data_IF_683156735009
#
_entry.id   IF_683156735009
#
_cell.length_a   1.000
_cell.length_b   1.000
_cell.length_c   1.000
_cell.angle_alpha   90.00
_cell.angle_beta   90.00
_cell.angle_gamma   90.00
#
_symmetry.space_group_name_H-M   'P 1'
#
loop_
_entity.id
_entity.type
_entity.pdbx_description
1 polymer ?
#
# COMPACT_ATOMS: atom_id res chain seq x y z
N UNK A 1 -50.75 -32.49 -52.39
CA UNK A 1 -51.84 -32.01 -51.08
C UNK A 1 -50.92 -31.47 -50.50
N UNK A 2 -50.20 -30.21 -50.09
CA UNK A 2 -49.65 -30.02 -48.84
C UNK A 2 -49.44 -28.58 -49.53
N UNK A 3 -49.93 -28.15 -48.23
CA UNK A 3 -50.04 -26.22 -48.15
C UNK A 3 -48.66 -25.64 -47.56
N UNK A 4 -48.23 -24.50 -47.95
CA UNK A 4 -47.12 -23.87 -47.63
C UNK A 4 -47.43 -22.66 -46.35
N UNK A 5 -46.40 -22.63 -45.15
CA UNK A 5 -46.94 -22.21 -44.12
C UNK A 5 -46.04 -20.72 -44.50
N UNK A 6 -46.82 -19.35 -44.06
CA UNK A 6 -46.37 -17.77 -44.10
C UNK A 6 -45.08 -17.51 -43.66
N UNK A 7 -43.80 -16.79 -44.05
CA UNK A 7 -42.86 -16.33 -43.02
C UNK A 7 -43.09 -14.85 -42.90
N UNK A 8 -43.24 -14.84 -41.81
CA UNK A 8 -43.26 -13.19 -41.30
C UNK A 8 -42.03 -12.20 -40.58
N UNK A 9 -41.39 -11.76 -41.40
CA UNK A 9 -40.28 -11.16 -40.55
C UNK A 9 -41.19 -10.02 -39.96
N UNK A 10 -40.86 -9.33 -38.76
CA UNK A 10 -40.98 -8.54 -37.81
C UNK A 10 -39.77 -7.96 -36.98
N UNK A 11 -39.11 -7.15 -37.89
CA UNK A 11 -37.71 -6.53 -37.26
C UNK A 11 -38.35 -5.09 -36.42
N UNK A 12 -38.49 -5.51 -35.17
CA UNK A 12 -38.25 -4.15 -33.96
C UNK A 12 -37.53 -3.43 -34.13
N UNK A 13 -37.42 -2.10 -34.26
CA UNK A 13 -35.87 -1.50 -34.10
C UNK A 13 -35.70 -1.09 -32.54
N UNK A 14 -34.74 -1.30 -31.81
CA UNK A 14 -34.69 -0.88 -30.69
C UNK A 14 -33.78 0.40 -30.37
N UNK A 15 -34.46 1.24 -30.46
CA UNK A 15 -34.39 2.98 -30.33
C UNK A 15 -33.28 3.07 -29.07
N UNK A 16 -32.00 3.14 -29.11
CA UNK A 16 -31.59 3.51 -28.15
C UNK A 16 -31.58 5.14 -27.99
N UNK A 17 -32.34 5.59 -27.14
CA UNK A 17 -32.30 7.13 -26.80
C UNK A 17 -31.84 7.40 -26.12
N UNK A 18 -30.20 8.56 -26.24
CA UNK A 18 -29.47 8.84 -25.98
C UNK A 18 -29.50 10.25 -25.32
N UNK A 19 -30.63 10.35 -24.25
CA UNK A 19 -30.88 11.45 -23.42
C UNK A 19 -29.09 11.66 -22.46
N UNK A 20 -28.30 12.69 -22.76
CA UNK A 20 -27.13 13.14 -21.49
C UNK A 20 -28.70 12.61 -19.76
N UNK A 21 -27.77 11.85 -18.99
CA UNK A 21 -28.29 11.54 -17.31
C UNK A 21 -27.20 13.11 -16.95
N UNK A 22 -28.47 14.37 -16.85
CA UNK A 22 -27.67 15.34 -16.10
C UNK A 22 -27.70 14.58 -14.87
N UNK A 23 -26.08 15.09 -14.15
CA UNK A 23 -25.63 14.26 -12.62
C UNK A 23 -26.22 15.44 -12.04
N UNK A 24 -27.67 15.24 -11.21
CA UNK A 24 -28.14 16.20 -10.43
C UNK A 24 -27.11 16.51 -9.71
N UNK A 25 -26.13 17.01 -9.36
CA UNK A 25 -25.49 17.36 -8.13
C UNK A 25 -26.43 18.08 -6.62
N UNK A 26 -26.43 17.56 -5.52
CA UNK A 26 -27.11 18.14 -5.06
C UNK A 26 -27.85 16.59 -3.94
N UNK A 27 -27.35 15.95 -3.31
CA UNK A 27 -27.63 15.20 -2.39
C UNK A 27 -27.09 16.20 -1.40
N UNK A 28 -27.87 16.17 -0.13
CA UNK A 28 -27.61 17.02 0.71
C UNK A 28 -26.85 16.27 2.11
N UNK A 29 -25.81 16.21 1.49
CA UNK A 29 -24.21 15.54 2.64
C UNK A 29 -24.29 16.52 4.19
N UNK A 30 -24.94 17.37 4.54
CA UNK A 30 -25.19 17.51 5.83
C UNK A 30 -25.30 16.75 6.87
N UNK A 31 -24.74 15.99 7.26
CA UNK A 31 -24.69 14.95 8.57
C UNK A 31 -23.91 13.87 8.29
N UNK A 32 -23.53 13.80 7.28
CA UNK A 32 -22.52 12.44 6.84
C UNK A 32 -20.80 13.03 7.67
N UNK A 33 -20.45 11.98 8.85
CA UNK A 33 -19.27 12.70 9.29
C UNK A 33 -17.86 12.55 8.19
N UNK A 34 -16.93 13.43 8.15
CA UNK A 34 -16.06 12.90 6.87
C UNK A 34 -14.78 11.71 7.42
N UNK A 35 -14.35 11.03 6.73
CA UNK A 35 -13.48 9.78 6.89
C UNK A 35 -12.13 10.60 6.26
N UNK A 36 -10.88 10.62 7.71
CA UNK A 36 -9.82 11.09 7.42
C UNK A 36 -8.73 10.46 6.77
N UNK A 37 -8.14 10.50 5.62
CA UNK A 37 -7.26 9.90 5.20
C UNK A 37 -5.82 10.59 5.16
N UNK A 38 -5.52 10.05 5.68
CA UNK A 38 -3.33 10.23 5.85
C UNK A 38 -2.74 10.15 4.95
N UNK A 39 -1.27 10.29 4.23
CA UNK A 39 -0.44 9.81 3.01
C UNK A 39 -1.82 9.85 1.65
N UNK A 40 -2.33 10.57 1.70
CA UNK A 40 -3.18 10.48 -0.09
C UNK A 40 -3.09 10.86 -1.04
N UNK A 41 -1.31 11.48 -0.87
CA UNK A 41 -0.35 11.89 -1.97
C UNK A 41 0.36 10.63 -1.94
N UNK A 42 -0.02 9.88 -1.28
CA UNK A 42 0.92 8.69 -1.85
C UNK A 42 0.22 7.62 -2.29
N UNK A 43 1.30 6.76 -2.82
CA UNK A 43 0.75 4.95 -3.88
C UNK A 43 -0.56 4.38 -3.15
N UNK A 44 -0.30 4.05 -1.70
CA UNK A 44 -1.57 3.27 -1.18
C UNK A 44 -2.65 4.41 -0.63
N UNK A 45 -2.15 5.12 -0.02
CA UNK A 45 -3.10 6.06 0.56
C UNK A 45 -4.03 6.68 -0.66
N UNK A 46 -3.32 6.79 -2.10
CA UNK A 46 -4.22 7.46 -2.87
C UNK A 46 -5.77 6.25 -3.60
N UNK A 47 -5.12 5.52 -3.51
CA UNK A 47 -5.98 4.09 -3.96
C UNK A 47 -7.08 3.60 -2.67
N UNK A 48 -6.65 4.14 -1.33
CA UNK A 48 -7.72 4.04 -0.08
C UNK A 48 -8.42 5.16 0.00
N UNK A 49 -8.03 6.28 -0.83
CA UNK A 49 -9.01 7.63 -0.70
C UNK A 49 -9.95 7.47 -1.50
N UNK A 50 -9.31 7.18 -3.16
CA UNK A 50 -10.26 7.31 -4.12
C UNK A 50 -11.05 6.00 -3.67
N UNK A 51 -10.88 5.24 -3.81
CA UNK A 51 -12.03 3.85 -3.23
C UNK A 51 -13.03 4.54 -2.01
N UNK A 52 -12.48 5.11 -1.51
CA UNK A 52 -13.65 5.79 -0.55
C UNK A 52 -14.83 6.62 -1.11
N UNK A 53 -13.92 7.73 -1.90
CA UNK A 53 -14.76 8.44 -2.54
C UNK A 53 -15.52 7.78 -3.95
N UNK A 54 -15.30 6.65 -5.03
CA UNK A 54 -16.18 5.93 -5.19
C UNK A 54 -17.46 5.07 -4.74
N UNK A 55 -17.36 5.01 -3.29
CA UNK A 55 -18.36 4.37 -2.50
C UNK A 55 -19.07 5.64 -2.14
N UNK A 56 -18.75 7.21 -2.43
CA UNK A 56 -20.07 8.30 -1.76
C UNK A 56 -19.67 8.74 -0.44
N UNK A 57 -18.23 8.06 -0.34
CA UNK A 57 -18.10 8.54 1.01
C UNK A 57 -17.16 9.90 0.92
N UNK A 58 -17.53 10.87 2.09
CA UNK A 58 -16.85 12.23 2.22
C UNK A 58 -15.26 11.86 3.11
N UNK A 59 -14.16 12.27 1.96
CA UNK A 59 -13.27 11.94 2.05
C UNK A 59 -12.65 13.60 2.52
N UNK A 60 -11.81 13.78 3.86
CA UNK A 60 -11.07 14.63 4.37
C UNK A 60 -9.42 13.83 4.25
N UNK A 61 -8.34 14.55 3.50
CA UNK A 61 -7.03 14.04 2.78
C UNK A 61 -6.13 15.17 4.09
N UNK A 62 -5.52 14.59 4.97
CA UNK A 62 -4.49 15.09 5.38
C UNK A 62 -2.75 15.18 4.79
N UNK A 63 -2.77 16.43 4.40
CA UNK A 63 -1.44 16.29 3.38
C UNK A 63 -0.92 17.48 3.68
N UNK A 64 1.00 17.53 3.86
CA UNK A 64 1.78 18.26 3.54
C UNK A 64 1.89 19.80 2.81
N UNK A 65 2.01 19.13 1.55
CA UNK A 65 1.51 19.82 0.69
C UNK A 65 0.57 19.81 -0.26
N UNK A 66 -0.27 20.80 -0.52
CA UNK A 66 -1.60 20.58 -1.26
C UNK A 66 -0.70 20.59 -3.28
N UNK A 67 0.26 21.27 -3.84
CA UNK A 67 0.60 20.91 -4.69
C UNK A 67 0.94 19.55 -4.81
N UNK A 68 1.12 18.57 -4.01
CA UNK A 68 0.96 17.43 -4.65
C UNK A 68 0.43 16.47 -4.30
N UNK A 69 -1.13 16.93 -4.68
CA UNK A 69 -2.01 16.30 -4.52
C UNK A 69 -2.88 16.31 -6.19
N UNK A 70 -2.95 15.01 -6.65
CA UNK A 70 -3.22 14.61 -7.77
C UNK A 70 -4.40 13.93 -7.65
N UNK A 71 -5.51 14.19 -9.12
CA UNK A 71 -6.54 13.72 -8.91
C UNK A 71 -7.55 13.09 -7.75
N UNK A 72 -7.49 13.96 -6.52
CA UNK A 72 -7.87 13.46 -5.63
C UNK A 72 -9.19 14.05 -5.30
N UNK A 73 -10.60 14.03 -5.65
CA UNK A 73 -12.00 14.92 -5.06
C UNK A 73 -12.15 15.13 -3.46
N UNK A 74 -11.40 15.02 -2.97
CA UNK A 74 -11.90 15.38 -1.66
C UNK A 74 -11.41 16.72 -0.65
N UNK A 75 -11.64 16.46 0.33
CA UNK A 75 -11.19 17.94 1.05
C UNK A 75 -10.25 17.99 1.51
N UNK A 76 -9.25 19.10 1.41
CA UNK A 76 -8.17 19.19 1.58
C UNK A 76 -7.71 19.64 2.78
N UNK A 77 -6.85 19.24 4.13
CA UNK A 77 -6.22 19.89 5.16
C UNK A 77 -5.25 19.60 5.47
N UNK A 78 -4.54 20.58 4.88
CA UNK A 78 -3.15 20.64 5.27
C UNK A 78 -2.39 20.88 6.99
N UNK A 79 -1.67 19.70 7.08
CA UNK A 79 -0.65 19.39 8.58
C UNK A 79 0.32 18.44 8.15
N UNK A 80 0.84 17.81 9.46
CA UNK A 80 1.99 17.03 9.96
C UNK A 80 1.81 16.04 10.99
N UNK A 81 2.47 15.11 10.45
CA UNK A 81 1.84 14.14 11.62
C UNK A 81 2.79 14.36 12.89
N UNK A 82 3.72 15.22 12.77
CA UNK A 82 4.42 15.63 13.81
C UNK A 82 4.06 16.88 14.64
N UNK A 83 3.07 17.70 13.97
CA UNK A 83 2.33 18.61 14.56
C UNK A 83 0.84 18.56 14.87
N UNK A 84 0.67 18.44 16.51
CA UNK A 84 -0.61 17.78 16.87
C UNK A 84 -1.75 18.61 16.76
N UNK A 85 -1.48 19.63 17.00
CA UNK A 85 -2.43 21.16 16.35
C UNK A 85 -3.29 20.87 15.16
N UNK A 86 -2.24 20.57 14.26
CA UNK A 86 -2.71 19.88 12.84
C UNK A 86 -3.71 19.22 13.01
N UNK A 87 -3.14 17.91 13.50
CA UNK A 87 -4.27 16.87 13.91
C UNK A 87 -5.50 16.87 14.68
N UNK A 88 -5.65 17.47 15.11
CA UNK A 88 -6.27 17.75 15.94
C UNK A 88 -7.41 18.73 14.83
N UNK A 89 -7.22 19.66 14.03
CA UNK A 89 -8.27 20.41 13.09
C UNK A 89 -8.47 19.13 12.18
N UNK A 90 -7.77 18.08 11.43
CA UNK A 90 -7.91 17.43 10.60
C UNK A 90 -8.69 16.33 11.14
N UNK A 91 -9.10 15.91 12.40
CA UNK A 91 -9.76 14.71 12.70
C UNK A 91 -10.91 15.26 13.39
N UNK A 92 -11.11 16.86 13.68
CA UNK A 92 -12.39 17.02 13.76
C UNK A 92 -13.88 17.09 13.29
N UNK A 93 -14.63 16.30 13.97
CA UNK A 93 -16.26 15.90 13.18
C UNK A 93 -15.86 14.30 12.21
N UNK A 94 -14.58 13.92 12.37
CA UNK A 94 -14.41 12.80 11.19
C UNK A 94 -15.00 11.42 12.52
N UNK A 95 -15.79 10.83 11.71
CA UNK A 95 -16.19 9.34 12.25
C UNK A 95 -15.06 8.48 12.15
N UNK A 96 -14.14 8.09 10.94
CA UNK A 96 -13.00 7.25 10.55
C UNK A 96 -11.38 7.33 10.71
N UNK A 97 -10.78 7.39 10.67
CA UNK A 97 -9.28 7.51 10.30
C UNK A 97 -8.04 5.80 9.94
N UNK A 98 -8.18 6.90 8.17
CA UNK A 98 -7.15 5.61 8.01
C UNK A 98 -5.60 6.41 8.07
N UNK A 99 -5.12 5.90 8.69
CA UNK A 99 -3.69 6.47 9.37
C UNK A 99 -3.03 5.14 7.88
N UNK A 100 -2.39 6.25 6.94
CA UNK A 100 -1.58 5.17 5.67
C UNK A 100 -0.58 6.12 5.54
N UNK A 101 0.01 7.19 6.17
CA UNK A 101 1.11 8.11 6.11
C UNK A 101 2.28 7.38 6.70
N UNK A 102 3.11 7.34 6.08
CA UNK A 102 4.45 6.66 6.61
C UNK A 102 5.93 6.88 6.36
N UNK A 103 6.87 7.14 6.59
CA UNK A 103 8.02 7.21 6.33
C UNK A 103 8.49 6.00 5.73
N UNK A 104 8.72 5.75 4.74
CA UNK A 104 8.92 4.33 3.91
C UNK A 104 10.72 4.05 3.59
N UNK A 105 11.30 5.28 3.82
CA UNK A 105 12.83 5.44 2.99
C UNK A 105 13.82 4.00 3.56
N UNK A 106 14.55 3.77 3.04
CA UNK A 106 15.33 2.54 3.55
C UNK A 106 16.54 3.07 3.91
N UNK A 107 16.81 4.42 3.27
CA UNK A 107 18.46 4.55 3.76
C UNK A 107 17.50 6.27 4.13
N UNK A 108 18.16 6.67 5.22
CA UNK A 108 18.04 8.57 5.54
C UNK A 108 18.83 8.82 5.94
N UNK A 109 19.43 10.05 5.48
CA UNK A 109 20.97 10.67 6.22
C UNK A 109 20.51 10.88 7.56
N UNK A 110 19.45 11.27 8.54
CA UNK A 110 19.48 10.59 10.15
C UNK A 110 17.71 10.11 10.16
N UNK A 111 18.55 9.22 10.55
CA UNK A 111 17.62 8.02 10.89
C UNK A 111 16.81 8.59 11.57
N UNK A 112 16.35 9.36 12.91
CA UNK A 112 15.60 9.63 13.57
C UNK A 112 14.13 10.29 13.20
N UNK A 113 14.46 10.97 11.64
CA UNK A 113 13.26 11.65 11.03
C UNK A 113 12.13 10.00 10.90
N UNK A 114 12.37 8.98 10.62
CA UNK A 114 11.33 7.84 10.42
C UNK A 114 10.94 7.55 11.35
N UNK A 115 11.70 7.86 13.14
CA UNK A 115 10.80 7.50 14.37
C UNK A 115 9.92 8.85 14.82
N UNK A 116 10.27 9.82 14.49
CA UNK A 116 9.43 11.23 14.28
C UNK A 116 8.53 11.22 13.74
N UNK A 117 8.25 10.64 12.67
CA UNK A 117 7.52 10.35 11.58
C UNK A 117 6.47 9.15 11.31
N UNK A 118 7.12 7.99 11.89
CA UNK A 118 6.51 6.72 12.06
C UNK A 118 5.88 6.41 13.46
N UNK A 119 6.43 6.88 14.42
CA UNK A 119 6.12 6.20 16.09
C UNK A 119 5.55 7.60 16.41
N UNK A 120 6.13 8.92 16.45
CA UNK A 120 5.93 10.00 17.82
C UNK A 120 4.32 10.47 16.48
N UNK A 121 4.55 10.48 15.12
CA UNK A 121 3.43 11.06 14.41
C UNK A 121 2.25 10.13 14.36
N UNK A 122 2.71 8.78 14.73
CA UNK A 122 1.33 7.55 14.62
C UNK A 122 0.60 7.87 16.33
N UNK A 123 1.37 8.04 17.38
CA UNK A 123 1.21 8.53 18.86
C UNK A 123 0.25 9.87 18.64
N UNK A 124 0.72 10.88 17.98
CA UNK A 124 0.15 12.00 18.12
C UNK A 124 -1.28 11.83 17.45
N UNK A 125 -1.57 11.45 16.10
CA UNK A 125 -2.86 11.16 15.34
C UNK A 125 -3.86 10.40 16.30
N UNK A 126 -3.62 9.00 17.16
CA UNK A 126 -4.09 8.32 17.87
C UNK A 126 -4.63 9.20 18.89
N UNK A 127 -3.74 9.79 19.43
CA UNK A 127 -4.14 10.73 20.86
C UNK A 127 -5.16 11.81 20.24
N UNK A 128 -4.70 12.60 18.82
CA UNK A 128 -5.86 13.31 18.84
C UNK A 128 -7.60 12.47 17.90
N UNK A 129 -7.37 11.54 17.47
CA UNK A 129 -8.15 10.45 17.59
C UNK A 129 -9.07 10.67 18.67
N UNK A 130 -8.34 10.06 19.60
CA UNK A 130 -9.34 9.32 20.86
C UNK A 130 -9.75 10.79 21.30
N UNK A 131 -9.29 11.95 21.72
CA UNK A 131 -9.92 13.00 22.17
C UNK A 131 -10.85 13.65 21.23
N UNK A 132 -11.01 13.31 19.66
CA UNK A 132 -11.96 13.71 19.15
C UNK A 132 -13.32 12.72 19.25
N UNK A 133 -13.11 11.19 19.81
CA UNK A 133 -14.46 10.60 19.63
C UNK A 133 -14.37 9.55 18.29
N UNK A 134 -12.97 9.71 17.40
CA UNK A 134 -13.27 8.87 16.24
C UNK A 134 -13.72 7.24 17.16
N UNK A 135 -14.37 6.96 16.20
CA UNK A 135 -15.58 5.96 16.08
C UNK A 135 -14.37 4.65 15.46
N UNK A 136 -13.27 4.44 14.97
CA UNK A 136 -12.77 3.46 14.41
C UNK A 136 -11.36 4.52 13.18
N UNK A 137 -10.43 3.45 13.65
CA UNK A 137 -9.07 3.95 12.79
C UNK A 137 -8.83 2.60 12.44
N UNK A 138 -8.31 2.52 11.04
CA UNK A 138 -7.29 1.62 10.48
C UNK A 138 -6.07 2.19 10.23
N UNK A 139 -5.09 1.78 11.35
CA UNK A 139 -3.79 1.59 10.96
C UNK A 139 -3.05 0.62 9.82
N UNK A 140 -1.93 1.75 9.05
CA UNK A 140 -1.52 0.49 7.96
C UNK A 140 -0.25 0.56 8.65
N UNK A 141 0.14 -0.65 8.84
CA UNK A 141 1.46 -1.25 9.43
C UNK A 141 2.45 -1.84 8.39
N UNK A 142 2.58 -2.93 8.16
CA UNK A 142 3.87 -3.21 6.72
C UNK A 142 3.82 -4.95 7.10
N UNK A 143 3.71 -6.16 6.89
CA UNK A 143 4.10 -7.39 6.53
C UNK A 143 5.51 -7.40 7.07
N UNK A 144 6.57 -6.44 7.41
CA UNK A 144 7.70 -5.88 7.86
C UNK A 144 7.67 -6.16 9.34
N UNK A 145 6.42 -6.17 9.82
CA UNK A 145 6.17 -6.39 11.55
C UNK A 145 5.85 -7.85 11.22
N UNK A 146 5.78 -8.48 10.68
CA UNK A 146 5.49 -9.95 10.55
C UNK A 146 6.48 -11.29 10.52
N UNK A 147 6.89 -11.95 11.38
CA UNK A 147 8.00 -12.65 11.96
C UNK A 147 7.93 -14.09 10.62
N UNK A 148 9.25 -14.18 10.20
CA UNK A 148 9.25 -15.39 9.28
C UNK A 148 9.91 -16.61 9.97
N UNK A 149 9.03 -17.33 9.97
CA UNK A 149 9.72 -18.63 10.59
C UNK A 149 10.45 -19.44 9.65
N UNK A 150 11.48 -20.70 10.15
CA UNK A 150 12.21 -21.46 9.45
C UNK A 150 11.32 -22.40 8.03
N UNK A 151 10.47 -22.56 8.70
CA UNK A 151 9.48 -23.31 8.04
C UNK A 151 8.19 -22.69 7.43
N UNK A 152 7.76 -22.96 6.23
CA UNK A 152 6.34 -22.39 6.11
C UNK A 152 6.14 -20.83 5.59
N UNK A 153 4.84 -20.24 5.39
CA UNK A 153 4.47 -18.80 5.37
C UNK A 153 4.84 -18.04 7.16
N UNK A 154 4.93 -16.92 7.11
CA UNK A 154 4.59 -16.08 8.36
C UNK A 154 3.07 -15.89 8.24
N UNK A 155 2.84 -15.50 9.24
CA UNK A 155 0.92 -15.08 9.55
C UNK A 155 1.02 -13.79 10.65
N UNK A 156 0.50 -13.94 10.88
CA UNK A 156 0.04 -12.64 12.49
C UNK A 156 0.21 -13.02 13.32
N UNK A 157 0.09 -14.11 13.71
CA UNK A 157 0.95 -14.67 15.27
C UNK A 157 2.38 -14.79 15.00
N UNK A 158 2.78 -14.79 14.18
CA UNK A 158 4.57 -15.01 14.13
C UNK A 158 5.23 -14.08 15.00
N UNK A 159 6.41 -14.33 15.75
CA UNK A 159 6.91 -13.79 16.68
C UNK A 159 7.98 -12.77 15.57
N UNK A 160 8.12 -11.45 16.35
CA UNK A 160 8.93 -10.66 15.82
C UNK A 160 10.16 -10.68 16.64
N UNK A 161 11.58 -10.45 16.29
CA UNK A 161 12.85 -10.28 17.01
C UNK A 161 13.12 -9.22 16.24
N UNK A 162 12.81 -8.33 17.53
CA UNK A 162 13.76 -6.75 17.20
C UNK A 162 15.13 -6.62 16.90
N UNK A 163 15.86 -7.40 17.31
CA UNK A 163 17.08 -7.63 17.31
C UNK A 163 17.44 -7.86 15.85
N UNK A 164 16.68 -8.64 15.19
CA UNK A 164 16.87 -9.36 13.77
C UNK A 164 16.63 -8.50 12.86
N UNK A 165 15.81 -7.24 13.39
CA UNK A 165 15.05 -6.49 12.38
C UNK A 165 15.95 -5.76 11.59
N UNK A 166 15.99 -5.83 10.22
CA UNK A 166 17.17 -4.98 9.68
C UNK A 166 16.92 -3.57 9.12
N UNK A 167 17.37 -3.12 9.27
CA UNK A 167 16.78 -0.86 9.38
C UNK A 167 16.23 -0.05 10.29
N UNK A 168 16.58 0.88 9.98
CA UNK A 168 15.39 2.03 10.73
C UNK A 168 14.11 1.89 10.43
N UNK A 169 14.19 1.73 8.91
CA UNK A 169 12.34 1.74 8.91
C UNK A 169 11.70 0.91 9.60
N UNK A 170 12.08 -0.53 9.33
CA UNK A 170 11.30 -1.46 9.76
C UNK A 170 11.14 -1.45 11.46
N UNK A 171 12.15 -1.46 12.01
CA UNK A 171 12.02 -1.23 13.66
C UNK A 171 10.98 0.12 13.82
N UNK A 172 11.04 1.33 12.94
CA UNK A 172 9.95 2.37 13.28
C UNK A 172 8.75 1.86 13.35
N UNK A 173 8.58 0.93 11.92
CA UNK A 173 7.20 0.90 12.10
C UNK A 173 6.67 -0.55 13.15
N UNK A 174 7.36 -1.22 13.30
CA UNK A 174 7.06 -1.93 14.40
C UNK A 174 6.78 -0.94 15.59
N UNK A 175 7.85 -0.44 15.72
CA UNK A 175 7.63 0.78 17.10
C UNK A 175 6.19 1.46 17.10
N UNK A 176 5.96 1.94 15.64
CA UNK A 176 4.52 2.29 15.44
C UNK A 176 3.65 1.52 15.41
N UNK A 177 3.45 0.08 14.80
CA UNK A 177 2.42 -0.68 15.31
C UNK A 177 2.37 -1.00 16.64
N UNK A 178 3.36 -1.24 17.53
CA UNK A 178 3.11 -1.40 19.06
C UNK A 178 2.31 -0.22 19.79
N UNK A 179 2.80 1.51 19.36
CA UNK A 179 1.66 2.44 19.35
C UNK A 179 0.54 2.27 19.31
N UNK A 180 0.22 1.90 17.58
CA UNK A 180 -1.21 1.21 18.06
C UNK A 180 -1.93 0.39 18.48
N UNK A 181 -1.43 -0.01 18.95
CA UNK A 181 -1.94 -1.73 19.91
C UNK A 181 -2.14 -1.44 21.43
N UNK A 182 -1.13 -0.45 21.78
CA UNK A 182 -1.72 0.39 23.01
C UNK A 182 -2.55 0.98 23.21
N UNK A 183 -2.85 2.09 22.11
CA UNK A 183 -4.33 2.74 22.05
C UNK A 183 -5.70 1.89 21.69
N UNK A 184 -5.28 0.68 20.98
CA UNK A 184 -6.29 -0.14 20.66
C UNK A 184 -6.79 -0.87 22.43
N UNK A 185 -5.70 -1.36 22.96
CA UNK A 185 -5.95 -1.56 24.53
C UNK A 185 -6.84 -0.69 25.43
N UNK A 186 -6.49 0.72 24.92
CA UNK A 186 -6.86 1.46 26.20
C UNK A 186 -8.31 1.76 25.70
N UNK A 187 -8.80 1.18 24.40
CA UNK A 187 -10.22 1.20 24.23
C UNK A 187 -10.67 2.22 23.09
N UNK A 188 -9.38 2.86 22.53
CA UNK A 188 -9.76 3.35 21.17
C UNK A 188 -9.77 2.09 19.92
N UNK A 189 -10.74 1.77 19.49
CA UNK A 189 -11.08 1.21 18.05
C UNK A 189 -10.10 1.17 16.90
N UNK A 190 -9.15 0.36 16.94
CA UNK A 190 -8.01 0.24 16.35
C UNK A 190 -7.99 -0.77 15.80
N UNK A 191 -7.88 -1.11 14.28
CA UNK A 191 -7.68 -2.33 13.46
C UNK A 191 -6.19 -2.24 12.79
N UNK A 192 -5.50 -2.91 12.75
CA UNK A 192 -4.19 -3.17 12.14
C UNK A 192 -3.95 -3.62 10.92
N UNK A 193 -4.20 -3.44 9.83
CA UNK A 193 -3.59 -3.80 8.22
C UNK A 193 -1.95 -4.24 7.59
N UNK A 194 -1.30 -5.24 7.43
CA UNK A 194 0.17 -5.28 7.16
C UNK A 194 -0.38 -5.23 5.60
N UNK A 195 0.13 -4.99 5.39
CA UNK A 195 0.18 -4.81 3.22
C UNK A 195 1.40 -5.76 3.03
N UNK A 196 1.37 -6.30 2.04
CA UNK A 196 2.72 -7.11 1.78
C UNK A 196 3.64 -6.35 0.74
N UNK A 197 4.02 -6.24 -0.54
CA UNK A 197 4.33 -5.50 -1.57
C UNK A 197 3.31 -5.34 -2.52
N UNK A 198 2.72 -4.26 -2.43
CA UNK A 198 1.43 -3.47 -3.04
C UNK A 198 2.23 -3.15 -4.47
N UNK A 199 1.67 -3.56 -5.39
CA UNK A 199 1.82 -3.46 -7.25
C UNK A 199 0.88 -2.87 -7.33
N UNK A 200 0.97 -2.05 -8.79
CA UNK A 200 -0.31 -1.10 -9.40
C UNK A 200 0.33 -0.13 -10.04
N UNK A 201 -0.45 0.82 -10.74
CA UNK A 201 -0.65 2.22 -11.26
C UNK A 201 -0.65 2.86 -10.02
N UNK A 202 -0.50 4.42 -10.46
CA UNK A 202 0.13 5.28 -9.64
C UNK A 202 0.53 5.68 -8.60
N UNK A 203 1.94 4.61 -8.52
CA UNK A 203 3.25 4.70 -7.75
C UNK A 203 4.02 5.61 -8.73
N UNK A 204 3.39 7.14 -7.80
CA UNK A 204 4.27 8.63 -8.41
C UNK A 204 5.69 8.94 -7.80
N UNK A 205 5.71 7.95 -6.78
CA UNK A 205 7.40 7.99 -6.63
C UNK A 205 6.96 6.32 -6.13
N UNK A 206 8.13 5.99 -7.62
CA UNK A 206 8.31 4.63 -7.07
C UNK A 206 8.53 4.08 -5.87
N UNK A 207 7.63 3.14 -5.26
CA UNK A 207 7.56 2.31 -4.23
C UNK A 207 9.19 0.94 -3.80
N UNK A 208 9.96 0.84 -3.21
CA UNK A 208 10.78 -0.20 -3.41
C UNK A 208 10.58 -1.32 -4.39
N UNK A 209 8.83 -1.96 -4.24
CA UNK A 209 8.30 -2.94 -4.97
C UNK A 209 7.57 -2.23 -6.73
N UNK A 210 7.64 -1.17 -6.81
CA UNK A 210 7.61 -0.47 -8.18
C UNK A 210 8.56 0.18 -8.79
N UNK A 211 10.01 0.38 -7.90
CA UNK A 211 11.25 0.58 -7.98
C UNK A 211 11.85 -1.07 -8.87
N UNK A 212 11.63 -2.11 -8.64
CA UNK A 212 11.97 -3.16 -8.89
C UNK A 212 11.20 -3.30 -10.75
N UNK A 213 9.96 -2.70 -10.88
CA UNK A 213 9.36 -2.98 -12.72
C UNK A 213 10.32 -1.96 -12.96
N UNK A 214 10.30 -0.48 -12.66
CA UNK A 214 11.25 0.63 -13.53
C UNK A 214 12.45 0.09 -13.57
N UNK A 215 13.36 -0.61 -12.34
CA UNK A 215 14.72 -0.88 -12.81
C UNK A 215 15.17 -2.09 -14.12
N UNK A 216 13.73 -3.03 -13.65
CA UNK A 216 13.73 -3.75 -15.01
C UNK A 216 13.29 -3.38 -16.53
N UNK A 217 12.34 -2.45 -16.44
CA UNK A 217 11.92 -1.89 -17.64
C UNK A 217 13.17 -1.15 -18.49
N UNK A 218 14.05 -0.20 -17.70
CA UNK A 218 15.17 0.08 -18.14
C UNK A 218 16.40 -0.98 -18.08
N UNK A 219 16.08 -1.78 -17.90
CA UNK A 219 17.39 -3.00 -18.53
C UNK A 219 18.79 -2.98 -17.26
N UNK A 220 18.21 -2.14 -16.20
CA UNK A 220 19.00 -1.83 -15.08
C UNK A 220 19.36 -2.55 -14.05
N UNK A 221 18.40 -4.23 -14.55
CA UNK A 221 18.27 -5.24 -13.65
C UNK A 221 18.99 -6.51 -13.97
N UNK A 222 20.54 -6.68 -14.70
CA UNK A 222 20.98 -8.15 -15.49
C UNK A 222 20.94 -9.60 -14.85
N UNK A 223 21.09 -8.46 -13.25
CA UNK A 223 20.96 -10.01 -12.66
C UNK A 223 20.32 -9.66 -10.71
N UNK A 224 19.72 -10.88 -10.60
CA UNK A 224 19.20 -11.07 -9.34
C UNK A 224 19.61 -11.81 -8.08
N UNK A 225 19.17 -11.30 -6.71
CA UNK A 225 19.75 -12.42 -5.42
C UNK A 225 18.61 -13.29 -5.22
N UNK A 226 18.41 -14.36 -4.47
CA UNK A 226 17.57 -15.23 -4.80
C UNK A 226 16.80 -15.09 -2.78
N UNK A 227 15.81 -14.61 -3.36
CA UNK A 227 14.62 -13.88 -2.55
C UNK A 227 13.18 -14.18 -3.03
N UNK A 228 12.12 -13.39 -2.28
CA UNK A 228 11.04 -13.38 -2.55
C UNK A 228 9.91 -12.58 -1.68
N UNK A 229 9.27 -12.02 -2.68
CA UNK A 229 7.90 -11.30 -1.96
C UNK A 229 6.63 -11.66 -2.08
N UNK A 230 5.65 -11.58 -1.24
CA UNK A 230 4.12 -11.15 -1.21
C UNK A 230 3.68 -10.39 -2.16
N UNK A 231 3.39 -10.53 -3.19
CA UNK A 231 2.60 -9.46 -4.39
C UNK A 231 1.35 -9.11 -3.69
N UNK A 232 0.80 -7.82 -3.90
CA UNK A 232 -0.67 -7.93 -4.17
C UNK A 232 -1.27 -6.62 -4.75
N UNK A 233 -2.50 -6.85 -5.79
CA UNK A 233 -2.61 -5.74 -6.35
C UNK A 233 -2.82 -4.65 -5.36
N UNK A 234 -1.92 -3.06 -5.47
CA UNK A 234 -2.87 -2.10 -4.46
C UNK A 234 -4.10 -1.65 -4.60
N UNK A 235 -5.18 -1.84 -5.65
CA UNK A 235 -6.74 -1.60 -5.90
C UNK A 235 -7.02 -2.74 -4.37
N UNK A 236 -7.05 -4.03 -4.53
CA UNK A 236 -7.17 -4.90 -3.37
C UNK A 236 -6.76 -5.04 -2.15
N UNK A 237 -5.67 -4.12 -2.08
CA UNK A 237 -5.14 -3.69 -0.71
C UNK A 237 -5.72 -2.63 -0.40
N UNK A 238 -6.45 -1.49 -1.00
CA UNK A 238 -7.10 -0.50 -0.55
C UNK A 238 -8.52 -1.20 -0.25
N UNK A 239 -9.00 -2.02 -0.87
CA UNK A 239 -9.88 -3.14 -0.47
C UNK A 239 -9.96 -3.43 0.75
N UNK A 240 -8.75 -4.06 0.80
CA UNK A 240 -8.71 -4.89 2.38
C UNK A 240 -8.90 -3.63 3.57
N UNK A 241 -8.19 -2.50 3.41
CA UNK A 241 -8.35 -1.47 4.27
C UNK A 241 -9.89 -1.11 4.45
N UNK A 242 -10.61 -1.06 3.76
CA UNK A 242 -11.96 -0.77 3.92
C UNK A 242 -12.95 -1.78 4.10
N UNK A 243 -12.41 -3.36 4.06
CA UNK A 243 -13.26 -4.41 4.73
C UNK A 243 -12.63 -4.62 6.35
N UNK A 244 -11.12 -4.31 6.63
CA UNK A 244 -10.68 -3.92 8.01
C UNK A 244 -11.33 -3.15 8.55
N UNK A 245 -11.79 -1.75 8.13
CA UNK A 245 -12.51 -1.22 8.63
C UNK A 245 -14.13 -1.19 9.12
N UNK A 246 -14.79 -2.18 8.02
CA UNK A 246 -16.07 -2.70 8.36
C UNK A 246 -16.26 -3.73 9.16
N UNK A 247 -15.24 -4.85 9.03
CA UNK A 247 -15.20 -6.41 10.17
C UNK A 247 -14.23 -6.99 10.79
N UNK A 248 -13.04 -5.94 10.56
CA UNK A 248 -11.94 -6.33 11.71
C UNK A 248 -12.15 -6.01 13.18
N UNK A 249 -11.32 -7.13 14.18
CA UNK A 249 -11.87 -6.76 15.15
C UNK A 249 -10.51 -5.82 15.83
N UNK A 250 -11.10 -4.89 16.85
CA UNK A 250 -10.20 -4.24 17.37
C UNK A 250 -8.99 -4.54 18.20
N UNK A 251 -7.52 -3.88 17.96
CA UNK A 251 -6.41 -4.80 18.27
C UNK A 251 -6.21 -5.72 17.16
N UNK A 252 -6.71 -6.57 16.58
CA UNK A 252 -6.17 -7.32 15.84
C UNK A 252 -5.60 -6.69 14.45
N UNK A 253 -4.77 -7.75 13.97
CA UNK A 253 -3.75 -7.37 12.45
C UNK A 253 -3.96 -8.36 11.93
N UNK A 254 -4.33 -7.74 10.13
CA UNK A 254 -4.17 -8.46 9.19
C UNK A 254 -3.55 -8.62 8.08
N UNK A 255 -3.06 -9.24 7.57
CA UNK A 255 -2.46 -9.25 5.98
C UNK A 255 -2.65 -9.12 5.55
N UNK A 256 -2.49 -8.29 4.44
CA UNK A 256 -3.17 -7.57 2.87
C UNK A 256 -2.11 -8.32 1.90
N UNK A 257 -2.30 -9.17 1.16
CA UNK A 257 -1.41 -9.85 0.57
C UNK A 257 -1.81 -10.66 -0.85
N UNK A 258 -1.51 -11.28 -1.32
CA UNK A 258 -1.91 -12.43 -2.52
C UNK A 258 -1.21 -13.51 -3.09
N UNK A 259 0.05 -13.23 -3.21
CA UNK A 259 1.04 -14.51 -4.34
C UNK A 259 2.34 -14.17 -3.50
N UNK A 260 2.84 -15.58 -2.82
CA UNK A 260 4.20 -15.67 -2.19
C UNK A 260 5.04 -16.05 -3.96
N UNK A 261 5.83 -14.87 -4.70
CA UNK A 261 6.57 -15.42 -5.86
C UNK A 261 8.11 -14.68 -5.16
N UNK A 262 8.98 -15.63 -5.80
CA UNK A 262 10.85 -15.57 -6.01
C UNK A 262 10.49 -14.11 -6.83
N UNK A 263 11.66 -13.43 -6.57
CA UNK A 263 12.32 -12.58 -7.42
C UNK A 263 12.61 -12.89 -8.94
N UNK A 264 12.56 -14.28 -8.78
CA UNK A 264 12.90 -15.23 -10.39
C UNK A 264 11.29 -15.17 -11.02
N UNK A 265 10.36 -15.37 -10.38
CA UNK A 265 8.91 -15.81 -10.80
C UNK A 265 8.56 -14.18 -11.17
N UNK A 266 9.13 -13.17 -10.67
CA UNK A 266 8.52 -11.84 -10.81
C UNK A 266 8.84 -11.33 -11.99
N UNK A 267 10.31 -11.33 -11.98
CA UNK A 267 11.06 -10.88 -13.17
C UNK A 267 10.63 -11.37 -14.24
N UNK A 268 10.31 -12.98 -14.17
CA UNK A 268 9.49 -13.99 -15.27
C UNK A 268 8.15 -13.20 -16.03
N UNK A 269 7.25 -13.13 -14.57
CA UNK A 269 5.86 -12.47 -15.51
C UNK A 269 5.85 -11.08 -16.17
N UNK A 270 7.01 -10.00 -15.75
CA UNK A 270 7.58 -8.94 -15.86
C UNK A 270 8.04 -9.00 -17.23
N UNK A 271 8.85 -9.69 -18.02
CA UNK A 271 9.13 -10.23 -19.03
C UNK A 271 8.11 -10.34 -20.13
N UNK A 272 7.34 -11.45 -19.83
CA UNK A 272 5.76 -12.03 -20.37
C UNK A 272 4.95 -10.22 -20.58
N UNK A 273 5.05 -9.99 -19.69
CA UNK A 273 4.16 -8.35 -19.48
C UNK A 273 4.51 -7.41 -20.73
N UNK A 274 5.91 -7.33 -20.51
CA UNK A 274 6.71 -6.25 -21.25
C UNK A 274 6.89 -6.48 -23.16
N UNK A 275 6.81 -7.64 -23.24
CA UNK A 275 7.96 -8.39 -24.53
C UNK A 275 9.09 -8.39 -23.92
N UNK A 276 10.03 -8.25 -22.66
CA UNK A 276 11.28 -8.05 -22.99
C UNK A 276 11.54 -9.43 -22.06
N UNK A 277 13.10 -9.62 -21.51
CA UNK A 277 13.48 -11.06 -21.60
C UNK A 277 13.83 -10.95 -19.93
N UNK A 278 13.68 -12.10 -18.90
CA UNK A 278 13.71 -12.53 -17.65
C UNK A 278 15.25 -12.20 -17.90
N UNK A 279 16.22 -11.85 -16.33
CA UNK A 279 17.46 -11.64 -16.22
C UNK A 279 17.84 -12.97 -15.90
N UNK A 280 18.64 -14.04 -16.23
CA UNK A 280 18.91 -15.14 -16.04
C UNK A 280 20.06 -15.14 -14.59
N UNK A 281 20.47 -14.74 -14.52
CA UNK A 281 22.15 -14.53 -13.85
C UNK A 281 21.64 -14.59 -12.09
N UNK A 282 21.94 -15.00 -11.42
CA UNK A 282 21.71 -15.59 -9.66
C UNK A 282 23.00 -14.58 -9.29
N UNK A 283 22.86 -13.78 -8.42
CA UNK A 283 24.08 -13.16 -7.63
C UNK A 283 24.60 -13.80 -6.03
N UNK A 284 25.23 -14.57 -5.84
CA UNK A 284 25.49 -14.98 -4.76
C UNK A 284 25.32 -13.85 -3.46
N UNK A 285 24.38 -14.04 -2.59
CA UNK A 285 24.49 -13.13 -1.23
C UNK A 285 25.53 -12.35 -1.03
N UNK A 286 26.72 -12.97 -0.57
CA UNK A 286 27.92 -12.58 -0.08
C UNK A 286 28.38 -11.08 -1.45
N UNK A 287 28.14 -11.36 -2.26
CA UNK A 287 28.39 -10.26 -3.46
C UNK A 287 27.70 -8.98 -3.11
N UNK A 288 26.02 -9.57 -3.47
CA UNK A 288 25.23 -8.62 -3.01
C UNK A 288 25.24 -7.75 -1.90
N UNK A 289 25.90 -8.40 -0.65
CA UNK A 289 25.97 -7.47 1.01
C UNK A 289 27.09 -6.85 0.56
N UNK A 290 28.75 -7.10 -0.07
CA UNK A 290 29.43 -6.88 -0.26
C UNK A 290 29.35 -5.17 -1.22
N UNK A 291 28.35 -5.59 -2.13
CA UNK A 291 27.61 -4.14 -3.26
C UNK A 291 27.26 -3.20 -1.94
N UNK A 292 26.18 -3.92 -1.48
CA UNK A 292 25.46 -2.78 -0.53
C UNK A 292 26.13 -2.13 0.77
N UNK A 293 27.29 -2.86 1.25
CA UNK A 293 28.22 -2.07 1.94
C UNK A 293 28.68 -0.69 1.61
N UNK A 294 29.36 -0.85 0.02
CA UNK A 294 30.34 -0.18 -0.33
C UNK A 294 29.04 1.37 -0.79
N UNK A 295 28.08 0.60 -1.06
CA UNK A 295 26.99 1.68 -2.03
C UNK A 295 26.50 2.47 -0.57
N UNK A 296 26.19 2.07 0.30
CA UNK A 296 25.46 3.07 1.52
C UNK A 296 26.69 3.23 2.31
N UNK A 297 28.23 3.01 2.46
CA UNK A 297 29.55 4.08 3.03
C UNK A 297 29.19 5.07 2.14
N UNK A 298 29.36 4.49 0.86
CA UNK A 298 29.69 5.66 -0.32
C UNK A 298 28.62 7.10 0.09
N UNK A 299 27.08 6.53 0.55
CA UNK A 299 26.07 7.26 0.34
C UNK A 299 26.03 8.29 2.10
N UNK A 300 26.97 7.56 2.82
CA UNK A 300 27.24 7.85 4.10
C UNK A 300 28.31 9.07 4.08
N UNK A 301 29.33 9.01 3.35
CA UNK A 301 30.04 9.98 2.95
C UNK A 301 29.42 11.05 2.30
N UNK A 302 28.89 10.79 1.17
CA UNK A 302 28.63 12.02 0.02
C UNK A 302 27.15 12.60 0.28
N UNK A 303 26.44 11.73 0.89
CA UNK A 303 24.78 12.33 1.63
C UNK A 303 23.89 12.02 0.27
N UNK A 304 24.46 11.26 -0.66
CA UNK A 304 23.85 10.87 -1.83
C UNK A 304 22.83 9.20 -1.52
N UNK A 305 21.79 9.38 -2.02
CA UNK A 305 20.89 8.28 -1.74
C UNK A 305 21.81 6.59 -2.22
N UNK A 306 22.04 5.66 -1.45
CA UNK A 306 23.16 4.52 -2.26
C UNK A 306 21.92 3.86 -3.30
N UNK A 307 22.28 3.42 -3.93
CA UNK A 307 22.29 2.63 -5.25
C UNK A 307 21.16 1.40 -4.78
N UNK A 308 22.02 0.83 -3.90
CA UNK A 308 21.89 -0.49 -3.40
C UNK A 308 21.82 -0.38 -1.34
N UNK A 309 20.88 0.13 -1.16
CA UNK A 309 20.62 -0.09 0.44
C UNK A 309 21.28 -1.29 1.25
N UNK A 310 22.04 -1.43 2.13
CA UNK A 310 22.50 -2.41 2.58
C UNK A 310 21.42 -2.79 3.65
N UNK A 311 20.58 -2.04 4.54
CA UNK A 311 19.57 -2.37 4.53
C UNK A 311 18.52 -3.25 3.44
N UNK A 312 18.31 -2.95 2.43
CA UNK A 312 17.44 -3.57 1.33
C UNK A 312 17.92 -4.98 1.10
N UNK A 313 19.55 -4.93 1.16
CA UNK A 313 20.23 -6.52 0.86
C UNK A 313 20.02 -7.12 2.39
N UNK A 314 19.81 -7.09 3.43
CA UNK A 314 19.74 -7.56 4.78
C UNK A 314 18.50 -8.48 4.36
N UNK A 315 17.13 -7.12 4.01
CA UNK A 315 15.86 -7.93 4.14
C UNK A 315 15.91 -8.89 2.86
N UNK A 316 16.76 -8.59 1.87
CA UNK A 316 16.58 -9.78 0.71
C UNK A 316 16.65 -10.95 0.99
N UNK A 317 17.51 -11.52 2.22
CA UNK A 317 18.35 -12.68 2.95
C UNK A 317 17.02 -13.60 3.16
N UNK A 318 16.10 -13.53 3.67
CA UNK A 318 14.57 -14.00 3.76
C UNK A 318 13.76 -14.04 2.75
N UNK A 319 12.85 -14.69 2.33
CA UNK A 319 11.65 -14.85 1.41
C UNK A 319 11.00 -14.65 2.48
N UNK A 320 10.07 -13.06 2.50
CA UNK A 320 8.75 -12.60 2.85
C UNK A 320 7.97 -13.11 2.33
N UNK A 321 7.25 -14.58 2.55
CA UNK A 321 6.53 -15.44 2.02
C UNK A 321 5.42 -15.15 3.40
N UNK A 322 4.05 -15.09 3.39
CA UNK A 322 3.13 -15.05 4.47
C UNK A 322 1.58 -15.83 3.99
N UNK A 323 0.97 -15.94 4.98
CA UNK A 323 -0.60 -16.46 4.90
C UNK A 323 -0.93 -15.67 4.48
N UNK A 324 -2.50 -15.51 4.20
CA UNK A 324 -3.76 -14.66 4.24
C UNK A 324 -5.13 -15.28 4.82
N UNK A 325 -4.90 -16.29 5.41
CA UNK A 325 -5.83 -17.22 5.81
C UNK A 325 -6.76 -16.56 6.91
N UNK A 326 -6.52 -15.36 7.64
CA UNK A 326 -6.37 -14.57 8.73
C UNK A 326 -8.15 -13.62 8.06
N UNK A 327 -7.34 -13.15 7.19
CA UNK A 327 -7.68 -12.11 6.44
C UNK A 327 -8.93 -12.68 5.22
N UNK A 328 -9.00 -13.80 4.72
CA UNK A 328 -10.03 -14.34 4.26
C UNK A 328 -10.83 -14.44 5.14
N UNK A 329 -10.57 -15.40 5.82
CA UNK A 329 -12.18 -16.27 7.25
C UNK A 329 -12.28 -14.61 8.02
N UNK A 330 -11.84 -13.86 8.18
CA UNK A 330 -12.57 -12.65 8.81
C UNK A 330 -12.40 -11.32 8.17
N UNK A 331 -12.16 -10.75 7.24
CA UNK A 331 -12.84 -9.60 6.68
C UNK A 331 -13.25 -10.14 5.35
N UNK A 332 -13.23 -11.39 4.60
CA UNK A 332 -13.71 -11.73 3.25
C UNK A 332 -12.75 -11.32 2.32
N UNK A 333 -11.30 -10.97 2.79
CA UNK A 333 -10.75 -10.47 1.80
C UNK A 333 -10.18 -11.44 0.68
N UNK A 334 -10.52 -11.03 -0.48
CA UNK A 334 -10.34 -12.16 -1.74
C UNK A 334 -9.51 -11.55 -2.69
N UNK A 335 -8.07 -11.40 -3.17
CA UNK A 335 -7.11 -10.50 -3.48
C UNK A 335 -7.05 -11.47 -5.35
N UNK A 336 -7.71 -10.36 -5.79
CA UNK A 336 -6.89 -10.94 -7.61
C UNK A 336 -5.80 -11.67 -7.69
N UNK A 337 -5.35 -11.95 -8.40
CA UNK A 337 -3.97 -12.05 -8.94
C UNK A 337 -3.38 -11.26 -9.61
N UNK A 338 -1.86 -11.16 -9.44
CA UNK A 338 -1.47 -10.24 -9.63
C UNK A 338 -0.99 -9.72 -10.98
N UNK A 339 -1.24 -10.55 -11.92
CA UNK A 339 -0.71 -10.18 -13.65
C UNK A 339 -1.39 -9.16 -13.70
N UNK A 340 -2.79 -8.90 -13.31
CA UNK A 340 -3.07 -7.10 -13.77
C UNK A 340 -2.88 -6.40 -13.35
N UNK A 341 -2.27 -6.33 -12.02
CA UNK A 341 -1.72 -5.56 -11.30
C UNK A 341 -0.26 -5.02 -11.86
N UNK A 342 0.79 -5.90 -12.12
CA UNK A 342 1.94 -5.95 -12.90
C UNK A 342 1.81 -5.31 -14.08
N UNK A 343 0.61 -5.24 -14.92
CA UNK A 343 0.48 -5.19 -16.31
C UNK A 343 0.18 -3.65 -16.02
N UNK A 344 -0.98 -2.97 -15.58
CA UNK A 344 -1.03 -1.87 -14.86
C UNK A 344 -0.02 -0.74 -14.85
N UNK A 345 0.85 -1.83 -13.60
CA UNK A 345 2.27 -0.76 -13.51
C UNK A 345 3.35 -0.79 -14.27
N UNK A 346 3.19 -1.22 -15.47
CA UNK A 346 4.12 -1.31 -16.08
C UNK A 346 3.54 -0.34 -17.41
N UNK A 347 2.07 -0.28 -17.93
CA UNK A 347 1.75 0.54 -18.64
C UNK A 347 1.92 1.88 -17.85
N UNK A 348 1.64 2.14 -16.48
CA UNK A 348 1.33 3.80 -16.07
C UNK A 348 2.63 4.11 -16.04
N UNK A 349 3.99 3.21 -15.60
CA UNK A 349 4.99 3.54 -15.49
C UNK A 349 5.51 3.86 -17.09
N UNK A 350 5.29 3.57 -18.10
CA UNK A 350 5.84 4.05 -19.42
C UNK A 350 5.14 5.47 -19.79
N UNK A 351 3.83 5.27 -19.46
CA UNK A 351 2.49 6.19 -19.65
C UNK A 351 3.38 7.72 -19.31
N UNK A 352 3.88 7.87 -17.87
CA UNK A 352 4.28 8.55 -16.87
C UNK A 352 5.57 9.06 -17.25
N UNK A 353 6.55 8.54 -18.21
CA UNK A 353 7.94 8.68 -18.74
C UNK A 353 8.71 8.29 -17.31
N UNK A 354 8.56 6.83 -16.57
CA UNK A 354 9.85 6.83 -15.58
C UNK A 354 10.37 5.60 -16.73
N UNK A 355 10.38 5.21 -17.77
CA UNK A 355 11.05 4.10 -18.53
C UNK A 355 10.78 4.82 -20.12
#
# INVERSE_FOLDING_TARGET
MGQPLPHGHGSVPIGFSSEPRELTSGGNTDGVKPTLVTGATGFLGWHVANRLLARGERVRALVRDPSRVRELDGEIVVGDLRDPESLERAVAGCAVVYHVAADYRLWAKDPSELYRSNVEGTRNLLTAARDAGVERVVYTSTVGCIGMPEQGPGNEDSQVDLEQMAGAYKRSKFQAEQVALEFARAGLPVVIVNPTAPIGDHDFKPTPTGKIVVDYLKGDLPAFVDTGLNLVDVEDTAEGHLLACERGASGERYILGCENLTLQQILTLLAAISGGKAPRWRIPYAVAYAAGLASTGWANLTGLEPRAPLDAVKMARKKMFVSLDKAKRELGFNPRPVDGALKRAVDWFRANGYV
#
